data_IF_389329264678
#
_entry.id   IF_389329264678
#
_cell.length_a   1.000
_cell.length_b   1.000
_cell.length_c   1.000
_cell.angle_alpha   90.00
_cell.angle_beta   90.00
_cell.angle_gamma   90.00
#
_symmetry.space_group_name_H-M   'P 1'
#
loop_
_entity.id
_entity.type
_entity.pdbx_description
1 polymer ?
#
# COMPACT_ATOMS: atom_id res chain seq x y z
N UNK A 1 6.92 32.34 -29.11
CA UNK A 1 6.19 31.12 -29.16
C UNK A 1 5.86 30.59 -27.92
N UNK A 2 4.43 30.63 -27.63
CA UNK A 2 3.67 30.44 -26.52
C UNK A 2 3.06 29.04 -26.99
N UNK A 3 3.68 27.99 -26.26
CA UNK A 3 2.37 26.80 -26.40
C UNK A 3 1.38 27.14 -26.23
N UNK A 4 0.51 26.75 -26.50
CA UNK A 4 -0.75 26.99 -26.66
C UNK A 4 -1.51 25.36 -25.83
N UNK A 5 -1.25 24.71 -23.94
CA UNK A 5 -1.91 23.64 -23.77
C UNK A 5 -3.23 23.85 -24.14
N UNK A 6 -4.19 23.18 -25.08
CA UNK A 6 -5.43 23.07 -25.62
C UNK A 6 -5.87 21.67 -24.80
N UNK A 7 -6.56 21.56 -23.95
CA UNK A 7 -7.16 20.48 -23.63
C UNK A 7 -7.99 19.76 -24.88
N UNK A 8 -7.64 18.85 -25.54
CA UNK A 8 -8.33 18.35 -26.90
C UNK A 8 -9.49 17.32 -26.60
N UNK A 9 -9.44 16.89 -25.38
CA UNK A 9 -10.61 16.69 -24.76
C UNK A 9 -10.19 15.49 -24.00
N UNK A 10 -11.40 15.29 -22.77
CA UNK A 10 -11.41 14.48 -21.50
C UNK A 10 -11.65 12.74 -22.16
N UNK A 11 -10.47 12.33 -22.78
CA UNK A 11 -10.94 11.03 -22.75
C UNK A 11 -10.87 9.70 -22.00
N UNK A 12 -12.17 10.06 -21.08
CA UNK A 12 -12.66 8.51 -20.07
C UNK A 12 -13.04 7.39 -20.89
N UNK A 13 -11.81 6.95 -21.85
CA UNK A 13 -11.73 5.84 -21.86
C UNK A 13 -11.64 4.44 -20.97
N UNK A 14 -12.88 4.39 -20.65
CA UNK A 14 -12.92 3.51 -19.60
C UNK A 14 -12.93 1.84 -20.03
N UNK A 15 -11.73 1.24 -20.27
CA UNK A 15 -11.79 -0.03 -20.58
C UNK A 15 -11.72 -0.84 -19.52
N UNK A 16 -12.03 -1.97 -18.88
CA UNK A 16 -12.34 -2.70 -18.18
C UNK A 16 -12.85 -4.02 -18.78
N UNK A 17 -11.65 -4.92 -18.75
CA UNK A 17 -12.03 -6.29 -19.55
C UNK A 17 -11.51 -7.61 -18.64
N UNK A 18 -12.65 -8.36 -18.06
CA UNK A 18 -12.19 -9.60 -18.01
C UNK A 18 -12.14 -10.50 -18.28
N UNK A 19 -10.86 -11.00 -18.77
CA UNK A 19 -10.47 -12.00 -19.81
C UNK A 19 -11.06 -13.50 -19.74
N UNK A 20 -12.31 -13.59 -19.02
CA UNK A 20 -12.64 -14.67 -18.55
C UNK A 20 -13.63 -15.53 -19.55
N UNK A 21 -13.85 -14.67 -20.45
CA UNK A 21 -14.73 -14.92 -21.63
C UNK A 21 -13.82 -15.00 -23.10
N UNK A 22 -12.72 -16.17 -23.52
CA UNK A 22 -11.82 -15.87 -24.64
C UNK A 22 -12.51 -15.97 -26.14
N UNK A 23 -13.24 -15.92 -26.42
CA UNK A 23 -13.99 -15.05 -27.76
C UNK A 23 -14.19 -13.51 -27.77
N UNK A 24 -14.44 -12.67 -27.19
CA UNK A 24 -14.51 -11.56 -27.36
C UNK A 24 -13.36 -10.56 -27.52
N UNK A 25 -11.61 -11.02 -27.25
CA UNK A 25 -10.65 -10.43 -26.98
C UNK A 25 -10.05 -10.27 -28.71
N UNK A 26 -10.19 -10.91 -29.63
CA UNK A 26 -9.66 -11.11 -30.95
C UNK A 26 -10.70 -9.68 -32.14
N UNK A 27 -11.80 -9.37 -31.29
CA UNK A 27 -12.79 -9.04 -32.19
C UNK A 27 -12.54 -7.44 -31.76
N UNK A 28 -12.13 -7.17 -30.31
CA UNK A 28 -11.98 -6.00 -29.72
C UNK A 28 -10.37 -5.23 -30.31
N UNK A 29 -9.54 -6.03 -30.74
CA UNK A 29 -8.47 -5.61 -31.23
C UNK A 29 -8.41 -5.52 -32.73
N UNK A 30 -9.17 -5.34 -33.20
CA UNK A 30 -9.95 -4.58 -34.76
C UNK A 30 -10.91 -3.84 -34.76
N UNK A 31 -11.77 -3.31 -33.32
CA UNK A 31 -12.28 -2.32 -32.84
C UNK A 31 -11.20 -0.96 -32.69
N UNK A 32 -10.09 -1.35 -32.07
CA UNK A 32 -8.72 -0.33 -32.02
C UNK A 32 -8.52 0.40 -33.38
N UNK A 33 -8.51 -0.53 -34.23
CA UNK A 33 -8.31 0.12 -35.97
C UNK A 33 -9.30 0.70 -36.48
N UNK A 34 -10.15 0.55 -36.43
CA UNK A 34 -11.67 1.39 -37.03
C UNK A 34 -12.39 2.32 -36.30
N UNK A 35 -11.23 3.27 -35.72
CA UNK A 35 -11.65 4.28 -34.88
C UNK A 35 -11.32 5.78 -35.53
N UNK A 36 -10.36 5.26 -36.69
CA UNK A 36 -9.79 6.46 -37.58
C UNK A 36 -10.53 7.24 -38.13
N UNK A 37 -11.95 6.16 -38.84
CA UNK A 37 -12.97 7.30 -38.83
C UNK A 37 -14.08 8.32 -38.39
N UNK A 38 -14.31 7.55 -37.74
CA UNK A 38 -14.93 8.89 -36.37
C UNK A 38 -14.10 10.01 -36.18
N UNK A 39 -12.56 9.93 -36.13
CA UNK A 39 -11.80 10.80 -35.74
C UNK A 39 -12.07 11.91 -36.83
N UNK A 40 -12.03 11.89 -38.26
CA UNK A 40 -12.19 12.27 -39.10
C UNK A 40 -13.89 13.45 -38.93
N UNK A 41 -14.60 12.50 -38.60
CA UNK A 41 -15.89 13.59 -38.36
C UNK A 41 -15.72 14.32 -37.29
N UNK A 42 -15.33 14.36 -36.09
CA UNK A 42 -15.22 15.51 -35.36
C UNK A 42 -14.11 16.35 -35.50
N UNK A 43 -12.90 15.85 -36.66
CA UNK A 43 -12.15 17.13 -36.99
C UNK A 43 -13.10 18.17 -37.77
N UNK A 44 -14.13 17.99 -38.31
CA UNK A 44 -15.07 19.09 -39.23
C UNK A 44 -16.04 19.24 -38.52
N UNK A 45 -16.41 19.19 -37.14
CA UNK A 45 -17.04 19.24 -36.32
C UNK A 45 -16.50 20.81 -35.47
N UNK A 46 -15.29 20.24 -35.12
CA UNK A 46 -14.12 21.53 -34.20
C UNK A 46 -14.17 22.74 -34.71
N UNK A 47 -14.11 22.66 -36.05
CA UNK A 47 -14.23 23.87 -36.80
C UNK A 47 -14.64 25.08 -36.65
N UNK A 48 -15.50 24.60 -36.38
CA UNK A 48 -17.26 25.47 -35.58
C UNK A 48 -17.23 26.12 -34.72
N UNK A 49 -16.43 26.12 -33.78
CA UNK A 49 -17.13 26.57 -32.37
C UNK A 49 -15.43 27.06 -31.84
N UNK A 50 -14.61 28.00 -32.38
CA UNK A 50 -13.61 28.62 -32.14
C UNK A 50 -14.23 30.28 -31.85
N UNK A 51 -15.71 30.21 -32.05
CA UNK A 51 -16.12 31.86 -31.79
C UNK A 51 -16.99 31.44 -30.16
N UNK A 52 -16.57 32.54 -29.82
CA UNK A 52 -17.17 32.65 -28.34
C UNK A 52 -16.92 32.16 -26.82
N UNK A 53 -16.01 33.17 -26.46
CA UNK A 53 -15.46 32.88 -25.06
C UNK A 53 -16.27 34.26 -24.20
N UNK A 54 -16.38 33.81 -23.08
CA UNK A 54 -16.90 34.68 -21.80
C UNK A 54 -16.91 34.04 -20.19
N UNK A 55 -16.14 34.82 -19.74
CA UNK A 55 -15.68 34.72 -18.29
C UNK A 55 -17.08 34.57 -17.33
N UNK A 56 -16.87 34.02 -15.99
CA UNK A 56 -17.61 33.96 -14.90
C UNK A 56 -17.00 33.58 -13.51
N UNK A 57 -16.58 34.24 -12.42
CA UNK A 57 -16.51 34.05 -10.91
C UNK A 57 -17.24 34.20 -10.68
N UNK A 58 -17.33 33.29 -8.82
CA UNK A 58 -17.84 33.75 -8.00
C UNK A 58 -17.65 32.71 -6.52
N UNK A 59 -17.52 33.45 -5.69
CA UNK A 59 -17.04 32.45 -3.97
C UNK A 59 -18.44 31.89 -3.27
N UNK A 60 -17.98 31.09 -1.85
CA UNK A 60 -19.26 30.67 -1.55
C UNK A 60 -19.55 31.45 -0.42
N UNK A 61 -21.05 30.77 0.38
CA UNK A 61 -21.20 31.45 1.71
C UNK A 61 -20.93 31.07 2.99
N UNK A 62 -21.24 31.58 4.13
CA UNK A 62 -21.03 31.59 5.59
C UNK A 62 -21.83 31.69 6.45
N UNK A 63 -22.03 31.02 7.00
CA UNK A 63 -23.21 30.62 8.26
C UNK A 63 -22.21 30.86 9.66
N UNK A 64 -22.69 31.35 10.68
CA UNK A 64 -22.75 31.50 12.29
C UNK A 64 -23.72 31.78 13.03
N UNK A 65 -23.18 31.39 14.14
CA UNK A 65 -24.07 31.82 15.61
C UNK A 65 -24.45 30.34 16.57
N UNK A 66 -23.87 30.19 17.61
CA UNK A 66 -23.85 30.79 18.86
C UNK A 66 -24.81 29.53 19.32
N UNK A 67 -24.41 29.43 20.66
CA UNK A 67 -24.26 30.33 22.12
C UNK A 67 -24.06 29.07 22.91
N UNK A 68 -22.94 29.13 24.20
CA UNK A 68 -23.15 28.94 25.62
C UNK A 68 -23.90 28.24 26.40
N UNK A 69 -23.61 27.60 27.73
CA UNK A 69 -22.09 28.23 28.60
C UNK A 69 -22.71 26.92 29.78
N UNK A 70 -21.67 26.64 30.83
CA UNK A 70 -21.56 25.79 31.66
C UNK A 70 -22.09 26.18 33.13
N UNK A 71 -21.98 25.61 34.37
CA UNK A 71 -21.45 24.78 34.75
C UNK A 71 -21.29 23.97 36.11
N UNK A 72 -20.32 23.45 36.34
CA UNK A 72 -19.73 22.82 37.68
C UNK A 72 -20.46 21.46 38.31
N UNK A 73 -20.12 20.69 39.38
CA UNK A 73 -19.45 20.39 40.53
C UNK A 73 -19.07 19.11 40.96
N UNK A 74 -17.78 18.95 41.48
CA UNK A 74 -17.54 18.09 42.21
C UNK A 74 -17.73 18.17 44.02
N UNK A 75 -17.13 16.99 44.53
CA UNK A 75 -16.12 16.61 45.09
C UNK A 75 -16.61 15.06 46.01
N UNK A 76 -15.72 14.73 46.66
CA UNK A 76 -15.21 12.88 47.01
C UNK A 76 -15.21 13.22 48.42
N UNK A 77 -14.78 12.25 49.69
CA UNK A 77 -14.45 11.17 49.54
C UNK A 77 -14.96 10.15 51.11
N UNK A 78 -14.87 8.92 51.18
CA UNK A 78 -13.90 8.10 52.17
C UNK A 78 -14.39 6.35 52.43
N UNK A 79 -12.91 5.83 52.56
CA UNK A 79 -13.24 4.36 53.40
C UNK A 79 -13.82 2.98 53.23
N UNK A 80 -13.05 1.88 53.49
CA UNK A 80 -12.52 1.26 54.60
C UNK A 80 -12.23 -0.44 53.71
N UNK A 81 -10.99 -0.60 53.92
CA UNK A 81 -11.00 -2.07 54.55
C UNK A 81 -10.40 -2.93 53.62
N UNK A 82 -9.60 -3.81 53.73
CA UNK A 82 -8.81 -5.12 53.69
C UNK A 82 -9.58 -6.85 54.45
N UNK A 83 -9.60 -7.80 53.63
CA UNK A 83 -8.82 -8.70 54.51
C UNK A 83 -8.59 -9.98 53.17
N UNK A 84 -7.07 -10.62 53.62
CA UNK A 84 -6.83 -12.16 52.96
C UNK A 84 -6.58 -13.04 54.12
N UNK A 85 -6.10 -14.14 54.11
CA UNK A 85 -6.17 -15.45 52.62
C UNK A 85 -6.82 -16.79 53.63
N UNK A 86 -6.54 -17.56 52.70
CA UNK A 86 -6.79 -19.16 53.45
C UNK A 86 -6.09 -19.87 52.06
N UNK A 87 -4.92 -21.03 52.96
CA UNK A 87 -3.99 -21.71 52.50
C UNK A 87 -4.41 -23.34 52.28
N UNK A 88 -3.92 -23.72 50.79
CA UNK A 88 -3.99 -25.26 51.22
C UNK A 88 -3.00 -25.91 51.00
N UNK A 89 -2.26 -27.10 51.45
CA UNK A 89 -0.88 -28.05 51.49
C UNK A 89 -0.34 -28.23 49.91
N UNK A 90 0.51 -28.35 50.14
CA UNK A 90 1.16 -29.53 48.85
C UNK A 90 1.60 -30.79 48.78
N UNK A 91 1.23 -31.23 47.17
CA UNK A 91 1.06 -32.42 46.40
C UNK A 91 2.39 -32.63 45.63
N UNK A 92 3.30 -34.15 46.15
CA UNK A 92 4.32 -34.54 46.06
C UNK A 92 5.17 -34.22 44.64
N UNK A 93 6.37 -33.96 44.70
CA UNK A 93 7.62 -34.61 43.85
C UNK A 93 7.57 -34.63 42.81
N UNK A 94 8.01 -34.63 41.55
CA UNK A 94 7.77 -35.56 40.47
C UNK A 94 9.86 -34.66 39.67
N UNK A 95 10.93 -34.75 39.67
CA UNK A 95 12.14 -34.10 39.64
C UNK A 95 11.80 -33.54 38.27
N UNK A 96 12.17 -32.29 37.56
CA UNK A 96 11.57 -31.74 36.39
C UNK A 96 12.91 -31.81 35.37
N UNK A 97 12.75 -32.56 34.76
CA UNK A 97 13.14 -32.42 33.09
C UNK A 97 12.91 -31.13 32.81
N UNK A 98 14.32 -29.98 32.97
CA UNK A 98 13.80 -28.74 32.76
C UNK A 98 13.78 -28.52 31.45
N UNK A 99 12.27 -28.67 31.39
CA UNK A 99 11.44 -28.38 30.28
C UNK A 99 11.90 -26.76 29.89
N UNK A 100 13.03 -26.41 29.34
CA UNK A 100 13.46 -24.51 29.29
C UNK A 100 12.23 -24.58 27.97
N UNK A 101 11.20 -23.96 28.17
CA UNK A 101 10.36 -22.89 27.75
C UNK A 101 11.08 -22.23 26.66
N UNK A 102 10.69 -21.89 25.23
CA UNK A 102 11.54 -21.63 24.00
C UNK A 102 10.88 -19.90 24.86
N UNK A 103 12.17 -19.16 24.95
CA UNK A 103 12.06 -17.63 25.17
C UNK A 103 12.09 -16.44 23.99
N UNK A 104 11.32 -15.46 23.86
CA UNK A 104 11.79 -14.14 23.21
C UNK A 104 13.18 -13.38 23.46
N UNK A 105 13.82 -13.61 22.91
CA UNK A 105 15.14 -11.96 23.37
C UNK A 105 14.01 -10.75 23.66
N UNK A 106 15.28 -10.12 24.57
CA UNK A 106 14.71 -9.41 25.33
C UNK A 106 14.86 -7.99 24.54
N UNK A 107 15.94 -7.94 23.90
CA UNK A 107 15.51 -7.08 22.44
C UNK A 107 14.34 -6.99 21.47
N UNK A 108 13.90 -7.90 21.44
CA UNK A 108 12.51 -8.69 20.81
C UNK A 108 11.27 -7.61 21.51
N UNK A 109 11.13 -8.24 23.07
CA UNK A 109 10.21 -7.83 23.55
C UNK A 109 10.35 -6.36 24.00
N UNK A 110 11.08 -5.43 24.14
CA UNK A 110 11.40 -4.41 24.06
C UNK A 110 10.77 -3.40 22.68
N UNK A 111 11.05 -3.92 21.87
CA UNK A 111 10.87 -3.84 20.60
C UNK A 111 9.15 -3.80 20.01
N UNK A 112 8.51 -4.99 20.80
CA UNK A 112 7.52 -5.25 20.18
C UNK A 112 6.38 -4.08 21.46
N UNK A 113 7.18 -4.07 22.67
CA UNK A 113 6.15 -3.00 23.70
C UNK A 113 6.65 -1.97 23.37
N UNK A 114 7.69 -1.20 22.28
CA UNK A 114 7.79 0.23 21.81
C UNK A 114 6.80 0.57 20.99
N UNK A 115 6.55 -0.10 19.77
CA UNK A 115 5.92 -0.81 18.53
C UNK A 115 3.89 -0.14 19.40
N UNK A 116 3.59 -1.41 20.19
CA UNK A 116 2.80 -1.09 21.13
C UNK A 116 2.41 -0.15 21.95
N UNK A 117 3.56 0.95 22.20
CA UNK A 117 3.42 1.73 22.88
C UNK A 117 2.86 3.27 21.92
N UNK A 118 3.80 3.04 20.44
CA UNK A 118 3.27 4.33 19.40
C UNK A 118 2.35 4.09 19.32
N UNK A 119 1.42 2.81 19.31
CA UNK A 119 -0.35 2.78 19.17
C UNK A 119 -1.11 2.91 19.93
N UNK A 120 -1.94 4.14 19.49
CA UNK A 120 -3.20 4.22 20.49
C UNK A 120 -3.80 3.27 21.01
N UNK A 121 -3.68 1.96 21.27
CA UNK A 121 -4.75 1.01 21.70
C UNK A 121 -5.79 1.31 22.28
N UNK A 122 -6.92 0.55 22.22
CA UNK A 122 -7.81 0.88 23.13
C UNK A 122 -7.47 -0.25 24.24
N UNK A 123 -6.95 -1.16 24.41
CA UNK A 123 -6.48 -2.30 25.78
C UNK A 123 -4.70 -1.86 25.34
N UNK A 124 -4.12 -1.57 26.88
CA UNK A 124 -2.76 -1.35 27.10
C UNK A 124 -1.75 -3.04 26.98
N UNK A 125 -1.73 -3.07 25.60
CA UNK A 125 -0.88 -4.61 25.45
C UNK A 125 0.57 -4.38 25.90
N UNK A 126 0.78 -5.37 26.82
CA UNK A 126 2.41 -5.45 27.05
C UNK A 126 2.74 -7.14 26.76
N UNK A 127 3.97 -7.07 25.82
CA UNK A 127 4.16 -8.29 25.63
C UNK A 127 5.48 -8.94 26.72
N UNK A 128 5.73 -9.77 26.77
CA UNK A 128 6.83 -10.56 27.85
C UNK A 128 7.76 -11.71 26.88
N UNK A 129 8.48 -12.29 27.94
CA UNK A 129 9.18 -13.25 26.80
C UNK A 129 8.62 -14.70 26.62
N UNK A 130 7.69 -14.88 27.11
CA UNK A 130 6.56 -15.81 26.97
C UNK A 130 5.47 -15.65 25.84
N UNK A 131 5.64 -14.27 25.33
CA UNK A 131 4.65 -13.88 24.40
C UNK A 131 4.74 -14.61 23.43
N UNK A 132 6.00 -15.25 23.36
CA UNK A 132 5.81 -16.48 21.65
C UNK A 132 5.36 -18.22 22.28
N UNK A 133 4.55 -19.06 21.20
CA UNK A 133 4.05 -20.43 22.14
C UNK A 133 2.99 -20.40 22.19
N UNK A 134 2.03 -19.19 23.00
CA UNK A 134 0.09 -19.33 22.64
C UNK A 134 0.05 -19.59 21.36
N UNK A 135 -0.50 -20.41 20.79
CA UNK A 135 -1.48 -20.65 19.46
C UNK A 135 -2.66 -19.46 19.52
N UNK A 136 -3.32 -19.08 20.83
CA UNK A 136 -4.60 -17.83 20.86
C UNK A 136 -3.84 -16.76 21.11
N UNK A 137 -2.56 -16.13 20.22
CA UNK A 137 -2.32 -14.91 19.71
C UNK A 137 -2.29 -14.77 18.80
N UNK A 138 -3.21 -14.49 18.25
CA UNK A 138 -3.44 -14.62 16.37
C UNK A 138 -2.42 -13.47 15.52
N UNK A 139 -2.24 -12.73 16.54
CA UNK A 139 -1.49 -11.42 16.33
C UNK A 139 0.13 -11.05 16.15
N UNK A 140 0.58 -11.94 16.84
CA UNK A 140 2.35 -11.93 17.22
C UNK A 140 2.71 -13.76 16.79
N UNK A 141 3.23 -13.74 15.89
CA UNK A 141 3.65 -15.41 15.93
C UNK A 141 5.44 -15.42 15.87
N UNK A 142 5.77 -16.82 16.00
CA UNK A 142 7.21 -16.51 16.67
C UNK A 142 7.03 -18.13 15.67
N UNK A 143 8.58 -18.36 15.31
CA UNK A 143 9.11 -19.48 14.91
C UNK A 143 9.95 -19.76 16.50
N UNK A 144 10.19 -20.96 16.98
CA UNK A 144 11.03 -21.12 18.19
C UNK A 144 12.11 -22.48 17.47
N UNK A 145 12.20 -22.54 16.83
CA UNK A 145 13.13 -24.13 16.19
C UNK A 145 14.39 -23.47 16.52
N UNK A 146 14.96 -22.12 17.22
CA UNK A 146 16.25 -21.87 17.54
C UNK A 146 16.83 -22.05 18.33
N UNK A 147 18.37 -22.14 18.13
CA UNK A 147 19.30 -23.15 19.56
C UNK A 147 18.40 -23.73 20.04
N UNK A 148 18.35 -25.12 19.35
CA UNK A 148 17.59 -25.94 19.95
C UNK A 148 16.53 -26.09 20.80
N UNK A 149 15.24 -25.15 20.05
CA UNK A 149 14.05 -24.85 20.43
C UNK A 149 14.29 -24.26 22.05
N UNK A 150 14.73 -23.27 21.95
CA UNK A 150 15.13 -22.56 23.38
C UNK A 150 14.78 -21.24 23.21
N UNK A 151 14.77 -20.23 22.12
CA UNK A 151 15.38 -18.98 21.49
C UNK A 151 13.86 -19.15 20.36
N UNK A 152 12.96 -18.12 20.36
CA UNK A 152 11.64 -17.99 19.86
C UNK A 152 12.31 -16.84 19.25
N UNK A 153 11.82 -16.50 18.00
CA UNK A 153 11.95 -14.99 17.19
C UNK A 153 10.72 -14.91 16.59
N UNK A 154 10.02 -13.28 16.79
CA UNK A 154 9.04 -13.23 15.81
C UNK A 154 8.78 -13.11 14.54
N UNK A 155 7.93 -13.93 13.85
CA UNK A 155 7.97 -14.24 12.53
C UNK A 155 6.39 -13.13 11.46
N UNK A 156 6.01 -13.55 12.45
CA UNK A 156 4.66 -12.41 12.11
C UNK A 156 4.01 -11.22 12.83
N UNK A 157 4.06 -10.12 12.75
CA UNK A 157 3.30 -9.09 13.57
C UNK A 157 1.65 -8.96 12.76
N UNK A 158 0.30 -9.14 13.11
CA UNK A 158 -0.87 -9.24 12.15
C UNK A 158 -1.67 -8.24 13.57
N UNK A 159 -1.70 -7.25 12.63
CA UNK A 159 -2.11 -6.00 14.40
C UNK A 159 -3.23 -5.42 13.02
N UNK A 160 -4.20 -5.66 11.97
CA UNK A 160 -4.90 -5.79 10.80
C UNK A 160 -5.98 -5.45 11.36
N UNK A 161 -7.10 -4.23 10.95
CA UNK A 161 -8.40 -3.98 11.42
C UNK A 161 -8.49 -3.60 12.93
N UNK A 162 -7.50 -3.14 13.72
CA UNK A 162 -7.65 -2.94 15.33
C UNK A 162 -8.21 -1.77 16.08
N UNK A 163 -8.33 -0.32 14.51
CA UNK A 163 -9.08 0.90 14.98
C UNK A 163 -7.62 1.70 15.29
N UNK A 164 -6.29 0.98 15.35
CA UNK A 164 -4.94 1.62 15.79
C UNK A 164 -4.45 3.15 15.28
N UNK A 165 -4.04 4.04 16.05
CA UNK A 165 -3.67 5.19 15.32
C UNK A 165 -2.20 5.54 16.09
N UNK A 166 -1.24 6.47 15.42
CA UNK A 166 -0.22 6.97 15.75
C UNK A 166 0.82 6.22 14.12
N UNK A 167 2.21 6.18 14.64
CA UNK A 167 2.97 5.98 13.88
C UNK A 167 3.65 4.49 14.49
N UNK A 168 4.06 4.05 12.66
CA UNK A 168 5.03 3.10 12.90
C UNK A 168 6.07 3.42 13.37
N UNK A 169 6.26 2.75 14.72
CA UNK A 169 7.65 2.94 15.40
C UNK A 169 8.95 2.36 14.33
N UNK A 170 10.35 2.91 14.38
CA UNK A 170 11.02 2.53 14.12
C UNK A 170 11.99 1.60 14.40
N UNK A 171 11.49 0.92 15.59
CA UNK A 171 11.82 -0.26 16.40
C UNK A 171 11.16 -1.56 15.68
N UNK A 172 10.41 -1.40 15.19
CA UNK A 172 10.05 -2.27 13.68
C UNK A 172 11.06 -3.09 13.46
N UNK A 173 11.98 -1.98 13.07
CA UNK A 173 13.31 -2.68 11.70
C UNK A 173 14.21 -3.40 13.06
N UNK A 174 14.16 -3.73 14.65
CA UNK A 174 14.94 -4.87 15.41
C UNK A 174 13.99 -6.27 15.26
N UNK A 175 12.74 -6.64 14.85
CA UNK A 175 12.16 -7.85 14.72
C UNK A 175 12.36 -8.25 13.19
N UNK A 176 14.24 -8.61 12.88
CA UNK A 176 15.31 -9.00 11.83
C UNK A 176 14.58 -10.61 11.58
N UNK A 177 14.03 -11.12 12.25
CA UNK A 177 13.44 -12.77 11.52
C UNK A 177 11.73 -12.72 11.22
N UNK A 178 11.40 -11.13 11.25
CA UNK A 178 9.91 -10.90 10.66
C UNK A 178 10.11 -11.25 9.20
N UNK A 179 8.97 -11.94 8.92
CA UNK A 179 8.52 -12.60 7.68
C UNK A 179 7.15 -12.12 6.91
N UNK A 180 6.30 -11.58 8.00
CA UNK A 180 4.86 -11.18 7.36
C UNK A 180 4.65 -9.73 8.57
N UNK A 181 4.81 -8.75 7.62
CA UNK A 181 4.01 -7.14 8.73
C UNK A 181 2.74 -6.80 7.92
N UNK A 182 1.39 -7.16 9.03
CA UNK A 182 0.39 -6.51 9.11
C UNK A 182 -0.08 -5.67 9.27
N UNK A 183 -0.38 -4.20 9.21
CA UNK A 183 -0.74 -3.18 9.85
C UNK A 183 -1.92 -2.78 9.00
N UNK A 184 -2.76 -2.95 8.30
CA UNK A 184 -3.62 -2.54 7.11
C UNK A 184 -5.12 -2.63 7.52
N UNK A 185 -5.71 -1.09 6.94
CA UNK A 185 -6.69 -0.98 7.39
C UNK A 185 -6.91 -0.68 9.11
N UNK A 186 -5.87 0.65 9.03
CA UNK A 186 -6.32 1.11 10.51
C UNK A 186 -5.95 2.48 10.25
N UNK A 187 -5.75 3.52 11.22
CA UNK A 187 -5.57 4.82 11.06
C UNK A 187 -4.46 5.29 11.22
N UNK A 188 -3.07 4.90 10.88
CA UNK A 188 -1.61 5.15 11.17
C UNK A 188 -1.34 6.03 10.32
N UNK A 189 -0.23 7.28 11.19
CA UNK A 189 0.01 8.20 10.21
C UNK A 189 1.20 8.51 10.00
N UNK A 190 2.14 9.59 9.68
CA UNK A 190 3.41 9.33 9.65
C UNK A 190 3.72 8.87 8.47
N UNK A 191 5.50 8.54 8.14
CA UNK A 191 6.07 8.30 7.41
C UNK A 191 6.11 6.49 7.09
N UNK A 192 6.42 5.83 6.07
CA UNK A 192 6.79 4.29 6.02
C UNK A 192 8.21 4.40 7.05
N UNK A 193 8.78 3.34 7.58
CA UNK A 193 10.17 4.26 8.52
C UNK A 193 11.51 3.38 8.02
N UNK A 194 12.47 4.41 7.73
CA UNK A 194 13.43 3.96 6.85
C UNK A 194 13.99 1.97 7.32
N UNK A 195 14.16 1.88 8.50
CA UNK A 195 14.08 0.59 9.60
C UNK A 195 13.69 -0.52 8.95
N UNK A 196 12.28 -0.25 8.27
CA UNK A 196 11.90 -1.55 7.72
C UNK A 196 12.69 -2.18 6.81
N UNK A 197 13.82 -1.28 6.25
CA UNK A 197 15.02 -2.09 4.59
C UNK A 197 16.04 -3.09 6.53
N UNK A 198 15.85 -3.37 7.39
CA UNK A 198 16.99 -4.27 8.44
C UNK A 198 16.14 -5.18 8.05
N UNK A 199 14.64 -5.21 7.82
CA UNK A 199 14.07 -7.08 8.10
C UNK A 199 14.64 -7.74 6.84
N UNK A 200 15.09 -8.42 6.88
CA UNK A 200 15.97 -9.04 6.01
C UNK A 200 15.25 -10.61 5.26
N UNK A 201 14.29 -10.99 6.43
CA UNK A 201 13.50 -12.12 6.24
C UNK A 201 12.25 -11.76 5.58
N UNK A 202 11.92 -10.28 5.34
CA UNK A 202 10.42 -9.95 5.31
C UNK A 202 9.99 -10.29 3.72
N UNK A 203 8.58 -11.48 3.75
CA UNK A 203 8.33 -11.89 2.69
C UNK A 203 6.81 -11.08 2.24
N UNK A 204 5.99 -10.43 3.07
CA UNK A 204 5.01 -9.37 2.88
C UNK A 204 4.65 -8.36 3.41
N UNK A 205 4.74 -7.30 3.23
CA UNK A 205 4.46 -6.02 3.96
C UNK A 205 2.64 -5.71 3.30
N UNK A 206 1.84 -5.37 4.26
CA UNK A 206 0.86 -5.07 4.16
C UNK A 206 0.30 -3.97 5.18
N UNK A 207 0.63 -2.64 4.27
CA UNK A 207 0.17 -1.43 4.27
C UNK A 207 -1.36 -0.83 4.28
N UNK A 208 -2.10 -1.21 3.35
CA UNK A 208 -3.03 -0.77 2.80
C UNK A 208 -4.05 -0.02 3.60
N UNK A 209 -4.65 0.83 3.36
CA UNK A 209 -6.01 1.71 3.73
C UNK A 209 -5.34 2.19 5.10
N UNK A 210 -4.67 2.95 5.21
CA UNK A 210 -4.18 3.95 6.46
C UNK A 210 -4.33 5.56 6.09
N UNK A 211 -3.10 6.07 6.87
CA UNK A 211 -2.71 7.79 6.46
C UNK A 211 -1.15 8.30 6.26
N UNK A 212 -0.82 6.83 6.22
CA UNK A 212 0.70 6.90 5.99
C UNK A 212 0.90 8.13 4.90
N UNK A 213 1.98 8.70 4.83
CA UNK A 213 2.75 9.84 3.88
C UNK A 213 3.97 10.16 3.71
N UNK A 214 4.24 11.02 3.53
CA UNK A 214 5.26 11.29 2.46
C UNK A 214 6.02 10.19 1.47
N UNK A 215 7.04 10.30 1.10
CA UNK A 215 7.84 9.50 0.05
C UNK A 215 8.00 7.35 0.38
N UNK A 216 8.18 6.86 -0.29
CA UNK A 216 8.66 5.47 -0.37
C UNK A 216 10.33 5.41 -0.02
N UNK A 217 9.86 4.94 1.27
CA UNK A 217 11.35 4.91 1.32
C UNK A 217 12.49 3.86 0.87
N UNK A 218 13.45 4.32 0.13
CA UNK A 218 14.46 3.50 -0.94
C UNK A 218 15.10 2.77 -0.40
N UNK A 219 14.93 2.23 1.28
CA UNK A 219 15.22 1.24 1.89
C UNK A 219 14.49 -0.16 1.92
N UNK A 220 13.40 0.18 1.31
CA UNK A 220 12.48 -1.11 0.66
C UNK A 220 13.27 -1.58 -0.28
N UNK A 221 14.29 -1.30 -1.19
CA UNK A 221 14.83 -1.87 -1.91
C UNK A 221 15.32 -3.00 -1.48
N UNK A 222 16.14 -3.23 -0.39
CA UNK A 222 17.18 -3.98 0.14
C UNK A 222 16.43 -5.23 0.40
N UNK A 223 15.08 -5.56 0.67
CA UNK A 223 14.42 -6.35 1.27
C UNK A 223 14.10 -7.71 -0.10
N UNK A 224 15.26 -8.49 -0.18
CA UNK A 224 15.81 -9.45 -1.26
C UNK A 224 14.39 -10.36 -1.43
N UNK A 225 14.20 -10.53 -0.67
CA UNK A 225 12.89 -11.71 -0.53
C UNK A 225 11.09 -11.51 -0.24
N UNK A 226 11.47 -9.71 -0.35
CA UNK A 226 9.78 -9.23 -0.64
C UNK A 226 9.59 -9.84 -1.80
N UNK A 227 7.79 -10.47 -1.61
CA UNK A 227 7.17 -10.94 -2.93
C UNK A 227 5.99 -10.46 -2.62
N UNK A 228 5.27 -9.89 -1.83
CA UNK A 228 4.19 -8.88 -1.72
C UNK A 228 4.47 -7.20 -0.68
N UNK A 229 3.71 -5.95 -1.38
CA UNK A 229 4.18 -5.04 -1.19
C UNK A 229 3.06 -4.52 -1.31
N UNK A 230 1.58 -4.02 -0.36
CA UNK A 230 0.83 -3.41 -0.36
C UNK A 230 0.96 -1.63 0.27
N UNK A 231 0.48 -0.90 -0.22
CA UNK A 231 1.02 0.20 -0.02
C UNK A 231 -1.08 1.20 0.05
N UNK A 232 -1.62 0.06 -0.79
CA UNK A 232 -2.34 1.43 -1.67
C UNK A 232 -3.56 1.88 -0.61
N UNK A 233 -4.61 3.17 -0.80
CA UNK A 233 -5.02 3.35 -0.60
C UNK A 233 -4.70 4.17 1.19
N UNK A 234 -3.27 5.22 0.64
CA UNK A 234 -2.35 6.00 1.91
C UNK A 234 -2.30 7.44 1.20
N UNK A 235 -1.70 7.99 1.62
CA UNK A 235 -1.00 9.89 1.33
C UNK A 235 0.01 9.32 0.77
N UNK A 236 0.91 8.80 0.28
CA UNK A 236 2.28 8.28 -0.17
C UNK A 236 2.46 9.13 -1.32
N UNK A 237 3.63 10.28 -1.15
CA UNK A 237 3.81 11.02 -2.37
C UNK A 237 5.49 10.41 -3.44
N UNK A 238 5.60 11.43 -4.18
CA UNK A 238 7.04 11.42 -4.61
C UNK A 238 6.71 9.82 -5.98
N UNK A 239 7.93 9.55 -6.37
CA UNK A 239 8.08 8.40 -7.15
C UNK A 239 8.17 7.06 -6.79
N UNK A 240 8.17 6.13 -7.39
CA UNK A 240 9.02 4.90 -7.05
C UNK A 240 10.24 5.12 -7.26
N UNK A 241 10.88 4.36 -5.66
CA UNK A 241 12.04 4.33 -5.48
C UNK A 241 12.90 3.60 -6.80
N UNK A 242 14.38 4.01 -7.54
CA UNK A 242 14.89 3.19 -8.13
C UNK A 242 15.71 1.59 -7.60
N UNK A 243 16.06 1.46 -6.44
CA UNK A 243 16.04 0.70 -5.02
C UNK A 243 15.22 -0.23 -5.40
N UNK A 244 13.74 -0.23 -5.73
CA UNK A 244 12.98 -1.22 -5.96
C UNK A 244 13.05 -2.49 -7.15
N UNK A 245 14.12 -1.90 -7.56
CA UNK A 245 14.10 -2.54 -8.88
C UNK A 245 15.17 -3.48 -8.86
N UNK A 246 15.80 -3.93 -7.66
CA UNK A 246 16.53 -4.91 -6.54
C UNK A 246 15.74 -6.13 -6.22
N UNK A 247 14.38 -5.82 -6.01
CA UNK A 247 13.35 -6.40 -5.79
C UNK A 247 13.06 -8.07 -6.21
N UNK A 248 14.01 -8.97 -6.98
CA UNK A 248 13.80 -9.91 -7.94
C UNK A 248 12.19 -10.55 -7.69
N UNK A 249 12.27 -11.10 -6.32
CA UNK A 249 11.35 -12.20 -5.95
C UNK A 249 10.13 -11.36 -5.70
N UNK A 250 9.69 -10.34 -6.42
CA UNK A 250 8.19 -9.46 -5.90
C UNK A 250 7.44 -10.20 -6.62
N UNK A 251 6.09 -10.56 -6.24
CA UNK A 251 5.12 -11.35 -6.92
C UNK A 251 3.75 -10.08 -7.26
N UNK A 252 3.10 -9.22 -5.83
CA UNK A 252 2.60 -8.47 -6.01
C UNK A 252 3.19 -6.97 -5.63
N UNK A 253 2.73 -5.68 -6.20
CA UNK A 253 2.91 -4.45 -6.21
C UNK A 253 1.45 -3.78 -6.18
N UNK A 254 1.22 -3.27 -5.21
CA UNK A 254 -0.14 -2.46 -4.73
C UNK A 254 0.40 -1.11 -4.28
N UNK A 255 0.24 0.09 -5.08
CA UNK A 255 0.03 1.41 -4.51
C UNK A 255 -1.32 2.12 -5.00
N UNK A 256 -2.31 1.15 -5.24
CA UNK A 256 -3.21 2.09 -5.91
C UNK A 256 -4.07 2.85 -4.73
N UNK A 257 -4.45 4.20 -5.39
CA UNK A 257 -5.06 4.94 -4.69
C UNK A 257 -4.11 5.80 -3.59
N UNK A 258 -2.82 6.05 -4.19
CA UNK A 258 -1.54 7.22 -3.20
C UNK A 258 -1.34 8.62 -4.04
N UNK A 259 -0.73 9.71 -3.69
CA UNK A 259 -0.27 10.61 -4.35
C UNK A 259 1.15 10.24 -5.33
N UNK A 260 1.22 9.00 -5.05
CA UNK A 260 2.53 8.96 -6.11
C UNK A 260 2.82 9.06 -7.54
N UNK A 261 3.79 9.94 -7.69
CA UNK A 261 3.84 10.81 -9.30
C UNK A 261 5.01 10.46 -10.28
N UNK A 262 5.15 10.95 -11.34
CA UNK A 262 6.54 10.57 -12.13
C UNK A 262 6.11 9.56 -13.04
N UNK A 263 7.26 9.11 -13.82
CA UNK A 263 7.35 7.91 -14.52
C UNK A 263 6.76 6.81 -13.86
N UNK A 264 6.40 5.71 -14.53
CA UNK A 264 6.53 4.48 -14.09
C UNK A 264 7.99 3.79 -14.43
N UNK A 265 9.10 3.34 -13.59
CA UNK A 265 9.84 3.51 -13.75
C UNK A 265 9.82 1.40 -14.51
N UNK A 266 11.19 1.88 -15.76
CA UNK A 266 11.27 0.92 -16.30
C UNK A 266 12.04 -0.23 -15.68
N UNK A 267 12.83 -0.15 -14.46
CA UNK A 267 13.20 -1.42 -14.21
C UNK A 267 12.08 -2.53 -13.21
N UNK A 268 10.82 -2.55 -13.63
CA UNK A 268 9.64 -3.23 -13.26
C UNK A 268 9.74 -4.61 -14.66
N UNK A 269 10.70 -4.14 -15.41
CA UNK A 269 10.46 -5.48 -16.68
C UNK A 269 11.80 -6.54 -15.97
N UNK A 270 12.56 -6.24 -14.64
CA UNK A 270 12.99 -6.89 -14.02
C UNK A 270 12.52 -7.76 -12.92
N UNK A 271 11.23 -7.61 -12.54
CA UNK A 271 10.23 -8.42 -11.98
C UNK A 271 10.16 -9.44 -12.56
N UNK A 272 10.81 -10.08 -12.46
CA UNK A 272 10.17 -11.97 -13.84
C UNK A 272 9.00 -12.70 -12.66
N UNK A 273 8.84 -12.46 -11.69
CA UNK A 273 7.70 -13.26 -11.34
C UNK A 273 6.79 -12.03 -10.49
N UNK A 274 6.59 -10.99 -11.07
CA UNK A 274 5.46 -10.08 -11.16
C UNK A 274 4.58 -10.96 -11.80
N UNK A 275 2.79 -11.01 -11.05
CA UNK A 275 1.81 -11.48 -11.68
C UNK A 275 0.72 -10.27 -11.13
N UNK A 276 0.90 -9.23 -10.22
CA UNK A 276 0.23 -7.92 -10.14
C UNK A 276 0.24 -7.13 -9.61
N UNK A 277 0.16 -5.90 -10.92
CA UNK A 277 0.84 -4.97 -10.49
C UNK A 277 -0.43 -3.69 -10.71
N UNK A 278 -0.76 -3.17 -9.89
CA UNK A 278 -1.98 -2.28 -9.16
C UNK A 278 -1.34 -0.90 -9.10
N UNK A 279 -1.75 0.16 -9.81
CA UNK A 279 -0.79 1.58 -9.78
C UNK A 279 -2.23 2.27 -10.00
N UNK A 280 -3.46 2.48 -9.86
CA UNK A 280 -4.52 3.21 -10.62
C UNK A 280 -5.28 3.75 -9.05
N UNK A 281 -5.40 5.42 -9.71
CA UNK A 281 -5.71 6.26 -8.98
C UNK A 281 -4.23 6.97 -8.29
N UNK A 282 -3.46 7.29 -9.07
CA UNK A 282 -2.10 7.93 -8.45
C UNK A 282 -1.76 8.73 -9.48
N UNK A 283 -0.69 9.74 -9.46
CA UNK A 283 -0.59 10.53 -10.24
C UNK A 283 0.89 10.55 -11.11
N UNK A 284 0.80 9.14 -11.90
CA UNK A 284 1.83 8.78 -12.79
C UNK A 284 1.82 9.11 -13.88
N UNK A 285 2.93 9.95 -14.70
CA UNK A 285 3.12 10.32 -16.05
C UNK A 285 3.39 9.76 -16.68
N UNK A 286 3.64 10.13 -17.85
CA UNK A 286 4.11 9.82 -19.62
C UNK A 286 3.70 8.09 -19.53
N UNK A 287 4.32 7.53 -20.92
CA UNK A 287 3.99 6.31 -20.80
C UNK A 287 4.34 4.94 -20.46
N UNK A 288 3.47 4.01 -20.36
CA UNK A 288 3.73 2.82 -19.86
C UNK A 288 4.73 2.16 -20.10
N UNK A 289 6.17 1.73 -19.21
CA UNK A 289 7.40 1.26 -20.23
C UNK A 289 7.12 -0.10 -20.47
N UNK A 290 7.65 -0.08 -22.07
CA UNK A 290 7.67 -0.83 -22.74
C UNK A 290 8.10 -2.28 -22.76
N UNK A 291 9.02 -1.90 -21.36
CA UNK A 291 9.70 -3.67 -20.56
C UNK A 291 8.20 -4.60 -19.81
N UNK A 292 7.08 -3.58 -19.27
CA UNK A 292 6.01 -4.46 -19.12
C UNK A 292 5.39 -6.00 -19.76
N UNK A 293 5.99 -5.93 -21.20
CA UNK A 293 5.86 -6.47 -22.37
C UNK A 293 6.82 -8.05 -21.83
N UNK A 294 7.38 -7.78 -21.66
CA UNK A 294 8.50 -8.88 -21.04
C UNK A 294 7.95 -9.99 -20.07
N UNK A 295 7.24 -9.04 -19.37
CA UNK A 295 6.43 -9.73 -17.79
C UNK A 295 5.44 -11.40 -18.28
N UNK A 296 5.92 -11.93 -18.94
CA UNK A 296 4.68 -12.86 -19.36
C UNK A 296 3.62 -13.73 -18.22
N UNK A 297 4.38 -13.91 -17.08
CA UNK A 297 3.62 -14.52 -15.63
C UNK A 297 2.83 -12.82 -15.47
N UNK A 298 2.34 -11.98 -15.82
CA UNK A 298 1.78 -11.00 -15.15
C UNK A 298 0.24 -11.29 -15.57
N UNK A 299 -0.56 -11.53 -14.55
CA UNK A 299 -1.91 -11.98 -14.20
C UNK A 299 -3.16 -10.34 -14.28
N UNK A 300 -2.44 -9.40 -13.49
CA UNK A 300 -3.47 -8.09 -12.76
C UNK A 300 -2.67 -6.73 -13.66
N UNK A 301 -3.28 -6.50 -14.03
CA UNK A 301 -2.71 -5.14 -14.76
C UNK A 301 -3.37 -4.15 -14.30
N UNK A 302 -3.30 -3.15 -13.35
CA UNK A 302 -4.23 -1.93 -13.15
C UNK A 302 -3.92 -0.66 -13.76
N UNK A 303 -3.78 0.39 -14.26
CA UNK A 303 -3.29 1.26 -14.33
C UNK A 303 -4.32 2.85 -14.72
N UNK A 304 -3.87 3.98 -14.01
CA UNK A 304 -4.70 4.64 -14.67
C UNK A 304 -4.14 6.04 -14.53
N UNK A 305 -4.36 7.50 -15.15
CA UNK A 305 -4.22 8.69 -14.71
C UNK A 305 -2.50 8.79 -16.12
N UNK A 306 -2.44 8.01 -16.94
CA UNK A 306 -1.28 8.17 -17.56
C UNK A 306 -1.47 9.69 -18.43
N UNK A 307 -0.74 10.31 -17.91
CA UNK A 307 -0.43 11.87 -19.25
C UNK A 307 0.29 11.61 -20.33
N UNK A 308 0.01 11.51 -21.61
CA UNK A 308 0.75 11.27 -22.80
C UNK A 308 1.10 12.56 -23.24
N UNK A 309 2.13 12.68 -23.79
CA UNK A 309 2.27 13.82 -24.42
C UNK A 309 2.99 13.57 -25.92
N UNK A 310 2.72 12.19 -26.55
CA UNK A 310 2.92 11.48 -27.59
C UNK A 310 1.96 10.45 -28.27
N UNK A 311 1.55 10.53 -29.08
CA UNK A 311 0.84 9.13 -29.98
C UNK A 311 1.07 7.77 -28.64
N UNK A 312 -0.37 7.63 -28.02
CA UNK A 312 -0.09 6.53 -27.40
C UNK A 312 -0.64 5.43 -28.03
N UNK A 313 -0.03 4.43 -28.46
CA UNK A 313 0.41 3.20 -28.76
C UNK A 313 -0.12 2.14 -27.69
N UNK A 314 -1.10 1.47 -27.07
CA UNK A 314 -0.78 0.36 -26.78
C UNK A 314 0.08 -0.37 -26.99
N UNK A 315 0.82 -1.07 -26.48
CA UNK A 315 1.74 -2.27 -27.06
C UNK A 315 0.69 -3.34 -26.76
N UNK A 316 1.49 -4.27 -28.10
CA UNK A 316 0.48 -5.53 -28.10
C UNK A 316 0.73 -6.16 -27.24
N UNK A 317 -0.23 -6.76 -26.65
CA UNK A 317 -0.46 -7.93 -25.27
C UNK A 317 0.01 -9.00 -25.54
N UNK A 318 -0.10 -9.06 -27.07
CA UNK A 318 0.46 -10.45 -27.48
C UNK A 318 1.56 -11.21 -26.75
N UNK A 319 2.38 -10.77 -26.02
CA UNK A 319 3.36 -11.92 -25.51
C UNK A 319 2.82 -11.65 -23.71
N UNK A 320 1.60 -11.34 -23.12
CA UNK A 320 1.05 -11.41 -21.77
C UNK A 320 0.08 -12.55 -22.25
N UNK A 321 0.85 -13.49 -21.91
CA UNK A 321 -0.14 -15.11 -22.16
C UNK A 321 -0.89 -14.97 -20.70
N UNK A 322 -0.70 -14.88 -19.57
CA UNK A 322 -1.22 -15.24 -18.20
C UNK A 322 -2.01 -14.39 -17.99
N UNK A 323 -2.52 -12.63 -18.69
CA UNK A 323 -3.17 -11.91 -17.94
C UNK A 323 -4.91 -12.32 -18.15
N UNK A 324 -5.55 -11.99 -17.13
CA UNK A 324 -6.78 -11.98 -16.65
C UNK A 324 -7.34 -10.83 -16.29
N UNK A 325 -7.09 -9.82 -16.05
CA UNK A 325 -7.42 -8.08 -15.67
C UNK A 325 -6.60 -7.71 -16.36
N UNK A 326 -7.24 -6.58 -16.95
CA UNK A 326 -6.58 -5.36 -17.73
C UNK A 326 -7.57 -4.39 -17.23
N UNK A 327 -7.04 -3.49 -16.27
CA UNK A 327 -7.71 -2.31 -16.14
C UNK A 327 -7.17 -0.75 -16.90
N UNK A 328 -7.41 -0.06 -17.37
CA UNK A 328 -7.24 1.10 -18.08
C UNK A 328 -7.87 2.01 -17.84
N UNK A 329 -7.40 3.30 -17.40
CA UNK A 329 -8.53 4.53 -16.86
C UNK A 329 -7.99 5.59 -17.35
N UNK A 330 -8.54 7.31 -17.57
CA UNK A 330 -8.14 8.37 -17.78
C UNK A 330 -6.52 8.65 -18.23
N UNK A 331 -6.37 7.91 -19.49
CA UNK A 331 -4.82 8.40 -20.44
C UNK A 331 -6.04 9.89 -20.69
N UNK A 332 -4.43 10.94 -20.31
CA UNK A 332 -4.67 12.36 -21.22
C UNK A 332 -3.68 12.33 -21.74
N UNK A 333 -4.40 12.73 -23.47
CA UNK A 333 -3.42 12.57 -24.66
C UNK A 333 -3.47 14.30 -25.08
N UNK A 334 -2.23 15.03 -24.82
CA UNK A 334 -1.71 16.23 -24.57
C UNK A 334 -1.06 16.20 -26.32
N UNK A 335 -1.48 17.09 -27.32
CA UNK A 335 -1.18 17.13 -28.33
C UNK A 335 -0.06 18.83 -28.10
N UNK A 336 0.97 18.94 -28.64
CA UNK A 336 0.99 19.93 -28.66
C UNK A 336 1.88 20.60 -30.21
N UNK A 337 0.48 21.81 -30.07
CA UNK A 337 0.73 22.59 -31.21
C UNK A 337 1.33 23.60 -31.75
N UNK A 338 2.83 23.76 -32.32
CA UNK A 338 3.02 25.16 -32.69
C UNK A 338 2.20 26.02 -33.57
N UNK A 339 1.69 27.22 -33.03
CA UNK A 339 0.96 28.22 -34.05
C UNK A 339 2.17 29.22 -34.52
N UNK A 340 2.22 29.08 -35.53
CA UNK A 340 3.18 29.68 -36.80
C UNK A 340 1.90 31.56 -36.24
#
# INVERSE_FOLDING_TARGET
MECCLLPRSYYKATYSFSLQDQKISLELARVMESSLLWFLLIHLLQMSLCSDAQIYTSQPPSSSISSAQSPMAQPAPWSSNATSPVTQPPLSASAPTQNIQPVLPEEEVDALNEIVSKLALRRQRSYTNQSCGNPDQDEVRCNCDFAGGTVCHVTSLLLWRQDLSGIISPTVGNLTYLESLDLSENQLNGVVPRSLGNLKSLLHIHLQYNFLEDEMPSTLGTLYNLSLLDLSSNKLTGSIPKELGDLSLLNLLRVRGTLLSGAIPGFIAGWSDLTKLHLMGSNFEGPLPSGILALSGLEELWVSDLVVTTDFSFPSMSRLTAMTSLLVFNILVYTCYVCD
#
